data_IF_032694239727
#
_entry.id   IF_032694239727
#
_cell.length_a   1.000
_cell.length_b   1.000
_cell.length_c   1.000
_cell.angle_alpha   90.00
_cell.angle_beta   90.00
_cell.angle_gamma   90.00
#
_symmetry.space_group_name_H-M   'P 1'
#
loop_
_entity.id
_entity.type
_entity.pdbx_description
1 polymer ?
#
# COMPACT_ATOMS: atom_id res chain seq x y z
N UNK A 1 23.69 12.03 16.39
CA UNK A 1 22.39 12.80 15.50
C UNK A 1 20.86 12.81 15.78
N UNK A 2 20.32 13.11 16.20
CA UNK A 2 18.80 12.92 16.34
C UNK A 2 18.43 13.18 14.54
N UNK A 3 17.63 12.58 13.95
CA UNK A 3 17.49 12.85 12.33
C UNK A 3 15.98 13.49 12.34
N UNK A 4 15.97 14.88 11.79
CA UNK A 4 15.14 15.44 12.14
C UNK A 4 13.95 15.20 12.38
N UNK A 5 12.93 15.75 12.55
CA UNK A 5 11.40 14.93 12.22
C UNK A 5 10.80 14.81 11.06
N UNK A 6 11.44 15.85 10.14
CA UNK A 6 11.32 15.54 7.96
C UNK A 6 11.56 14.41 7.79
N UNK A 7 12.77 13.46 8.46
CA UNK A 7 13.58 12.69 7.89
C UNK A 7 12.93 11.28 8.60
N UNK A 8 12.21 11.30 9.19
CA UNK A 8 11.27 10.35 10.05
C UNK A 8 10.42 10.26 9.32
N UNK A 9 9.19 11.56 8.67
CA UNK A 9 8.22 11.57 7.82
C UNK A 9 8.69 10.60 6.75
N UNK A 10 9.76 11.21 5.96
CA UNK A 10 9.80 10.62 4.93
C UNK A 10 10.32 9.23 4.81
N UNK A 11 11.42 8.75 5.55
CA UNK A 11 11.53 7.50 6.11
C UNK A 11 10.06 6.47 6.33
N UNK A 12 9.20 7.22 6.98
CA UNK A 12 7.82 6.48 7.38
C UNK A 12 7.12 6.41 5.90
N UNK A 13 6.91 7.71 5.23
CA UNK A 13 6.82 7.26 3.63
C UNK A 13 6.79 6.45 2.83
N UNK A 14 8.29 5.90 2.57
CA UNK A 14 9.07 5.73 1.87
C UNK A 14 8.91 3.81 2.17
N UNK A 15 8.59 3.49 3.68
CA UNK A 15 8.05 2.47 4.08
C UNK A 15 6.95 1.96 3.78
N UNK A 16 5.87 2.96 3.70
CA UNK A 16 4.62 2.78 3.62
C UNK A 16 4.16 1.96 2.07
N UNK A 17 4.99 3.37 0.85
CA UNK A 17 5.12 2.99 -0.20
C UNK A 17 5.82 1.62 -0.73
N UNK A 18 6.55 1.02 0.26
CA UNK A 18 7.31 -0.19 -0.12
C UNK A 18 6.41 -1.42 -0.12
N UNK A 19 5.54 -1.52 1.16
CA UNK A 19 4.06 -2.04 1.46
C UNK A 19 3.44 -1.77 0.55
N UNK A 20 2.99 -0.61 -0.02
CA UNK A 20 1.83 -0.75 -0.93
C UNK A 20 2.42 -1.56 -2.69
N UNK A 21 4.02 -1.25 -2.85
CA UNK A 21 3.90 -2.07 -4.13
C UNK A 21 3.78 -3.41 -3.52
N UNK A 22 4.11 -4.00 -2.35
CA UNK A 22 3.84 -5.14 -2.13
C UNK A 22 2.16 -6.09 -2.65
N UNK A 23 1.58 -5.40 -1.75
CA UNK A 23 0.17 -5.28 -1.56
C UNK A 23 -0.06 -5.54 -3.57
N UNK A 24 0.56 -4.45 -4.56
CA UNK A 24 0.02 -4.17 -5.59
C UNK A 24 0.64 -5.77 -6.35
N UNK A 25 1.97 -6.41 -5.91
CA UNK A 25 2.33 -7.66 -6.59
C UNK A 25 1.50 -8.50 -6.28
N UNK A 26 0.58 -8.83 -4.80
CA UNK A 26 -0.40 -9.71 -4.60
C UNK A 26 -1.47 -9.85 -5.68
N UNK A 27 -1.75 -8.70 -5.52
CA UNK A 27 -3.23 -8.26 -6.73
C UNK A 27 -2.77 -8.79 -7.92
N UNK A 28 -1.61 -8.51 -8.77
CA UNK A 28 -1.24 -9.16 -9.83
C UNK A 28 -0.95 -10.52 -9.66
N UNK A 29 -0.91 -11.01 -8.85
CA UNK A 29 -0.66 -12.58 -8.75
C UNK A 29 -2.13 -13.14 -8.64
N UNK A 30 -3.21 -12.67 -7.80
CA UNK A 30 -4.39 -12.90 -7.73
C UNK A 30 -5.20 -12.89 -8.93
N UNK A 31 -4.57 -12.25 -9.68
CA UNK A 31 -5.01 -12.08 -11.23
C UNK A 31 -4.93 -12.99 -12.26
N UNK A 32 -3.30 -13.50 -11.68
CA UNK A 32 -2.66 -14.00 -12.43
C UNK A 32 -3.20 -15.69 -12.46
N UNK A 33 -3.33 -16.13 -11.10
CA UNK A 33 -4.16 -17.25 -10.49
C UNK A 33 -5.42 -17.47 -10.99
N UNK A 34 -6.52 -16.54 -10.90
CA UNK A 34 -7.72 -16.06 -11.47
C UNK A 34 -7.72 -16.74 -13.69
N UNK A 35 -6.18 -16.41 -13.84
CA UNK A 35 -6.51 -16.32 -15.64
C UNK A 35 -5.65 -17.77 -15.38
N UNK A 36 -5.33 -18.45 -14.57
CA UNK A 36 -4.78 -20.18 -14.51
C UNK A 36 -6.03 -20.89 -14.35
N UNK A 37 -6.85 -20.45 -13.52
CA UNK A 37 -7.91 -21.19 -13.25
C UNK A 37 -7.72 -21.75 -11.88
N UNK A 38 -6.93 -21.35 -11.23
CA UNK A 38 -6.32 -21.69 -9.67
C UNK A 38 -6.54 -21.60 -8.44
N UNK A 39 -7.86 -20.47 -9.13
CA UNK A 39 -8.49 -19.48 -7.49
C UNK A 39 -10.19 -19.19 -8.27
N UNK A 40 -11.05 -19.99 -7.93
CA UNK A 40 -12.39 -19.33 -8.09
C UNK A 40 -12.84 -17.96 -8.05
N UNK A 41 -13.48 -17.26 -8.68
CA UNK A 41 -13.75 -15.88 -9.50
C UNK A 41 -14.29 -15.55 -7.82
N UNK A 42 -15.22 -16.15 -7.45
CA UNK A 42 -15.52 -15.61 -5.95
C UNK A 42 -14.78 -15.37 -4.96
N UNK A 43 -13.58 -16.18 -4.67
CA UNK A 43 -12.52 -16.12 -3.64
C UNK A 43 -11.31 -14.99 -4.27
N UNK A 44 -11.48 -14.97 -5.64
CA UNK A 44 -10.38 -13.72 -6.08
C UNK A 44 -11.19 -12.28 -5.73
N UNK A 45 -12.53 -12.44 -6.38
CA UNK A 45 -13.30 -10.87 -5.24
C UNK A 45 -12.78 -10.42 -4.54
N UNK A 46 -13.45 -11.65 -3.46
CA UNK A 46 -12.93 -11.64 -1.81
C UNK A 46 -11.48 -11.06 -2.15
N UNK A 47 -10.62 -11.68 -2.14
CA UNK A 47 -9.62 -11.47 -1.84
C UNK A 47 -8.88 -9.87 -2.25
N UNK A 48 -9.13 -10.30 -3.55
CA UNK A 48 -8.49 -9.02 -4.56
C UNK A 48 -9.57 -7.26 -3.56
N UNK A 49 -10.69 -7.37 -3.10
CA UNK A 49 -11.24 -6.35 -2.22
C UNK A 49 -10.46 -6.53 -1.19
N UNK A 50 -10.22 -7.20 -0.32
CA UNK A 50 -9.59 -6.91 0.54
C UNK A 50 -7.99 -6.56 0.54
N UNK A 51 -7.37 -6.61 -0.56
CA UNK A 51 -6.51 -6.49 -0.67
C UNK A 51 -6.08 -4.42 -1.24
N UNK A 52 -7.39 -4.44 -1.83
CA UNK A 52 -7.82 -3.11 -1.81
C UNK A 52 -7.80 -2.24 -1.34
N UNK A 53 -8.67 -2.30 -0.43
CA UNK A 53 -8.64 -1.62 0.78
C UNK A 53 -7.68 -1.16 1.30
N UNK A 54 -6.59 -2.47 1.84
CA UNK A 54 -5.27 -2.22 2.20
C UNK A 54 -4.05 -0.85 1.64
N UNK A 55 -4.44 -1.17 0.31
CA UNK A 55 -3.60 -0.08 -0.86
C UNK A 55 -4.34 0.84 -0.60
N UNK A 56 -5.70 1.10 -0.40
CA UNK A 56 -6.04 2.55 0.00
C UNK A 56 -6.40 3.14 1.23
N UNK A 57 -6.13 2.81 2.43
CA UNK A 57 -5.64 2.43 3.61
C UNK A 57 -3.98 3.35 3.44
N UNK A 58 -3.03 2.93 2.65
CA UNK A 58 -1.54 2.84 3.04
C UNK A 58 -1.44 4.18 1.69
N UNK A 59 -2.63 4.35 0.94
CA UNK A 59 -2.12 5.47 0.08
C UNK A 59 -3.08 6.71 0.76
N UNK A 60 -3.62 6.79 1.57
CA UNK A 60 -4.54 7.52 2.49
C UNK A 60 -3.62 8.12 3.95
N UNK A 61 -3.04 7.18 4.19
CA UNK A 61 -1.95 7.43 5.09
C UNK A 61 -0.84 7.96 4.28
N UNK A 62 -0.08 8.02 3.50
CA UNK A 62 0.86 8.97 2.92
C UNK A 62 0.46 9.86 2.49
N UNK A 63 -0.61 10.35 1.83
CA UNK A 63 -1.21 11.70 1.72
C UNK A 63 -1.47 12.14 3.16
N UNK A 64 -1.64 11.77 4.10
CA UNK A 64 -1.77 12.16 5.49
C UNK A 64 -0.27 13.06 5.95
N UNK A 65 0.91 12.13 5.68
CA UNK A 65 2.06 12.24 6.18
C UNK A 65 2.66 13.39 5.62
N UNK A 66 2.35 13.42 3.75
CA UNK A 66 3.06 14.48 2.84
C UNK A 66 1.92 15.97 3.26
N UNK A 67 1.05 15.87 3.81
CA UNK A 67 0.56 16.76 4.70
C UNK A 67 0.58 17.33 5.46
N UNK A 68 1.18 16.57 6.62
CA UNK A 68 2.05 17.20 8.03
C UNK A 68 2.67 17.03 7.92
N UNK A 69 3.85 16.78 6.92
CA UNK A 69 4.85 17.55 6.37
C UNK A 69 5.09 18.64 5.71
N UNK A 70 4.54 19.25 4.91
CA UNK A 70 4.22 20.93 4.54
C UNK A 70 3.84 21.53 5.59
N UNK A 71 3.30 20.87 6.64
CA UNK A 71 2.83 22.17 7.38
C UNK A 71 3.94 21.98 8.42
N UNK A 72 5.08 21.37 8.49
CA UNK A 72 6.28 21.15 9.92
C UNK A 72 7.91 21.92 9.18
N UNK A 73 7.81 22.02 7.43
CA UNK A 73 8.44 22.69 6.89
C UNK A 73 8.18 24.17 6.72
#
# INVERSE_FOLDING_TARGET
>A
MLGSSDDRIERKIKRLNAIRAEYESDLADLKKRLKEDRISRERYERLSALTQIKIDRLVSKVKELRQKKERMG
#
